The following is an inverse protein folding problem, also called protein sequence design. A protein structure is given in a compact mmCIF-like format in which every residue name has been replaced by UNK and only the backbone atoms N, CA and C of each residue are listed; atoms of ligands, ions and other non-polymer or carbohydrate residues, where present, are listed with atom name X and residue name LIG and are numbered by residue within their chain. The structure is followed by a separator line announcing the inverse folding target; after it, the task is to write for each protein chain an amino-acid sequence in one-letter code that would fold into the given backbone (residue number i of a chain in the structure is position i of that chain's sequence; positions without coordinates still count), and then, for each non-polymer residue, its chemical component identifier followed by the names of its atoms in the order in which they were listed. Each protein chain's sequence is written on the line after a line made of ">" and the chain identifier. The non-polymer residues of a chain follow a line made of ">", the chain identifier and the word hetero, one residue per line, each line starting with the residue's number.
data_IF_297799044764
#
_entry.id   IF_297799044764
#
_cell.length_a   1.000
_cell.length_b   1.000
_cell.length_c   1.000
_cell.angle_alpha   90.00
_cell.angle_beta   90.00
_cell.angle_gamma   90.00
#
_symmetry.space_group_name_H-M   'P 1'
#
loop_
_entity.id
_entity.type
_entity.pdbx_description
1 polymer ?
#
# COMPACT_ATOMS: atom_id res chain seq x y z
N UNK A 1 -5.08 -0.86 21.42
CA UNK A 1 -5.11 -0.24 21.03
C UNK A 1 -3.93 -1.02 19.77
N UNK A 2 -3.69 -0.25 18.35
CA UNK A 2 -2.95 -1.33 17.65
C UNK A 2 -1.75 -0.37 17.13
N UNK A 3 -0.89 -0.54 17.65
CA UNK A 3 0.53 0.18 17.03
C UNK A 3 1.04 -0.82 16.11
N UNK A 4 1.10 0.00 14.75
CA UNK A 4 2.25 -0.54 13.71
C UNK A 4 3.67 -0.30 14.30
N UNK A 5 4.36 -1.63 14.25
CA UNK A 5 5.77 -1.78 14.60
C UNK A 5 6.54 -1.58 13.12
N UNK A 6 6.43 -2.17 12.27
CA UNK A 6 6.93 -2.07 11.02
C UNK A 6 5.79 -2.24 10.14
N UNK A 7 6.59 -1.31 7.99
CA UNK A 7 5.73 -1.51 7.38
C UNK A 7 6.96 -1.82 5.98
N UNK A 8 6.39 -2.79 5.22
CA UNK A 8 7.52 -3.05 4.30
C UNK A 8 6.36 -2.91 3.18
N UNK A 9 7.50 -2.98 2.04
CA UNK A 9 6.89 -2.79 1.04
C UNK A 9 7.87 -3.70 -0.07
N UNK A 10 6.32 -4.11 -1.01
CA UNK A 10 7.22 -5.26 -1.85
C UNK A 10 6.84 -4.72 -2.95
N UNK A 11 8.86 -4.96 -3.68
CA UNK A 11 8.84 -4.28 -5.08
C UNK A 11 9.16 -5.61 -6.11
N UNK A 12 9.18 -5.49 -7.22
CA UNK A 12 9.01 -6.19 -8.37
C UNK A 12 9.78 -5.09 -9.77
N UNK A 13 10.51 -6.00 -10.28
CA UNK A 13 11.23 -5.61 -11.78
C UNK A 13 11.18 -6.76 -12.80
N UNK A 14 11.21 -5.93 -14.00
CA UNK A 14 11.75 -7.42 -14.95
C UNK A 14 12.69 -7.30 -15.61
N UNK A 15 13.56 -7.95 -15.50
CA UNK A 15 15.25 -8.51 -15.71
C UNK A 15 16.24 -7.53 -15.11
N UNK A 16 17.00 -6.52 -15.90
CA UNK A 16 17.45 -5.24 -15.31
C UNK A 16 17.24 -3.49 -15.58
N UNK A 17 15.95 -4.02 -16.00
CA UNK A 17 14.65 -2.42 -16.03
C UNK A 17 15.20 -1.74 -14.79
N UNK A 18 15.25 -0.53 -15.24
CA UNK A 18 16.02 0.73 -13.85
C UNK A 18 14.34 0.74 -13.12
N UNK A 19 13.03 0.61 -13.67
CA UNK A 19 12.33 0.81 -13.03
C UNK A 19 11.29 0.05 -12.05
N UNK A 20 11.25 -0.40 -10.89
CA UNK A 20 10.96 -0.79 -10.04
C UNK A 20 9.19 -0.83 -9.73
N UNK A 21 8.12 -1.86 -9.44
CA UNK A 21 6.76 -1.65 -9.62
C UNK A 21 6.15 -2.00 -8.40
N UNK A 22 5.62 -1.24 -7.47
CA UNK A 22 5.42 -1.69 -5.95
C UNK A 22 4.48 -2.66 -5.93
N UNK A 23 3.66 -4.21 -5.43
CA UNK A 23 3.07 -4.80 -5.73
C UNK A 23 2.44 -5.45 -4.43
N UNK A 24 3.20 -4.82 -3.18
CA UNK A 24 1.84 -5.04 -1.82
C UNK A 24 2.62 -4.18 -0.95
N UNK A 25 2.11 -3.84 -0.11
CA UNK A 25 2.27 -3.53 1.39
C UNK A 25 2.02 -5.00 2.81
N UNK A 26 3.55 -4.45 3.64
CA UNK A 26 2.97 -5.15 4.46
C UNK A 26 2.83 -4.74 5.92
N UNK A 27 2.34 -4.99 6.82
CA UNK A 27 1.52 -4.23 7.68
C UNK A 27 2.23 -4.95 9.44
N UNK A 28 3.10 -4.78 10.05
CA UNK A 28 3.10 -5.75 11.17
C UNK A 28 2.63 -4.82 12.10
N UNK A 29 1.70 -5.63 12.97
CA UNK A 29 1.38 -4.71 13.93
C UNK A 29 1.15 -5.69 14.94
N UNK A 30 1.84 -5.64 15.86
CA UNK A 30 1.97 -6.74 17.29
C UNK A 30 2.55 -7.85 16.50
N UNK A 31 2.29 -8.35 17.35
CA UNK A 31 2.79 -10.37 16.40
C UNK A 31 2.18 -10.78 15.32
N UNK A 32 1.40 -9.32 14.75
CA UNK A 32 0.82 -9.96 13.27
C UNK A 32 1.19 -9.60 12.40
N UNK A 33 1.12 -10.00 10.71
CA UNK A 33 1.72 -9.41 9.49
C UNK A 33 0.01 -9.43 8.56
N UNK A 34 -0.09 -8.29 8.12
CA UNK A 34 -0.75 -7.90 7.41
C UNK A 34 -0.17 -7.83 6.07
N UNK A 35 -1.06 -8.14 4.53
CA UNK A 35 -1.08 -7.56 3.65
C UNK A 35 -2.08 -6.71 2.71
N UNK A 36 -1.33 -5.95 2.40
CA UNK A 36 -2.37 -4.85 1.86
C UNK A 36 -2.20 -4.92 0.49
N UNK A 37 -3.08 -5.57 -0.31
CA UNK A 37 -3.14 -5.16 -1.95
C UNK A 37 -4.33 -4.59 -2.84
N UNK A 38 -3.55 -3.64 -3.40
CA UNK A 38 -4.53 -3.12 -4.27
C UNK A 38 -4.57 -3.42 -6.11
N UNK A 39 -3.85 -4.70 -6.37
CA UNK A 39 -3.59 -4.98 -7.55
C UNK A 39 -4.51 -4.92 -8.33
N UNK A 40 -6.22 -5.22 -8.02
CA UNK A 40 -7.33 -5.46 -8.40
C UNK A 40 -8.31 -4.23 -8.26
N UNK A 41 -9.64 -4.59 -8.45
CA UNK A 41 -10.95 -3.73 -8.35
C UNK A 41 -11.09 -3.96 -7.03
N UNK A 42 -10.64 -4.09 -6.15
CA UNK A 42 -10.79 -4.02 -4.62
C UNK A 42 -9.65 -4.21 -3.68
N UNK A 43 -9.07 -3.07 -2.56
CA UNK A 43 -8.24 -3.53 -1.95
C UNK A 43 -8.55 -5.39 -0.64
N UNK A 44 -7.41 -5.39 -0.75
CA UNK A 44 -7.63 -6.95 -0.03
C UNK A 44 -6.40 -6.70 0.92
N UNK A 45 -7.16 -6.66 2.34
CA UNK A 45 -6.58 -7.15 3.92
C UNK A 45 -6.21 -8.22 4.23
N UNK A 46 -4.99 -9.03 4.28
CA UNK A 46 -5.08 -10.04 4.74
C UNK A 46 -3.85 -10.48 5.70
N UNK A 47 -4.41 -11.43 6.85
CA UNK A 47 -3.34 -12.01 7.96
C UNK A 47 -2.53 -12.80 6.93
N UNK A 48 -0.82 -12.94 7.45
CA UNK A 48 0.08 -13.21 6.89
C UNK A 48 0.55 -14.05 8.26
N UNK A 49 1.16 -15.64 7.60
CA UNK A 49 2.00 -15.77 8.41
C UNK A 49 3.00 -15.48 8.88
N UNK A 50 3.69 -14.53 7.73
CA UNK A 50 5.02 -14.69 7.93
C UNK A 50 5.40 -13.48 6.36
N UNK A 51 6.26 -12.63 6.46
CA UNK A 51 6.96 -11.96 5.69
C UNK A 51 7.18 -12.62 4.46
N UNK A 52 6.93 -12.48 3.41
CA UNK A 52 7.50 -13.42 2.18
C UNK A 52 9.44 -12.94 1.74
N UNK A 53 10.06 -14.24 1.51
CA UNK A 53 11.25 -13.70 1.16
C UNK A 53 11.27 -13.55 -0.67
N UNK A 54 12.46 -12.55 -0.63
CA UNK A 54 12.71 -12.09 -2.29
C UNK A 54 13.01 -13.31 -3.08
N UNK A 55 12.95 -13.10 -4.14
CA UNK A 55 13.11 -13.96 -5.10
C UNK A 55 13.56 -13.66 -6.34
N UNK A 56 13.90 -15.06 -7.36
CA UNK A 56 14.11 -14.54 -8.77
C UNK A 56 13.29 -15.24 -9.61
N UNK A 57 12.09 -14.95 -10.19
CA UNK A 57 11.16 -15.73 -11.05
C UNK A 57 12.09 -16.14 -12.32
N UNK A 58 12.11 -17.61 -12.41
CA UNK A 58 13.11 -17.53 -14.02
C UNK A 58 12.06 -17.75 -15.34
N UNK A 59 11.00 -18.23 -14.80
CA UNK A 59 10.45 -18.35 -16.00
C UNK A 59 9.33 -16.98 -16.96
N UNK A 60 9.90 -16.54 -15.42
CA UNK A 60 9.53 -14.72 -16.25
C UNK A 60 10.29 -13.62 -16.07
N UNK A 61 11.21 -13.83 -15.52
CA UNK A 61 12.34 -13.15 -15.45
C UNK A 61 12.01 -11.72 -14.55
N UNK A 62 11.40 -12.10 -13.43
CA UNK A 62 11.03 -10.94 -12.59
C UNK A 62 12.20 -11.21 -11.53
N UNK A 63 12.37 -10.17 -10.51
CA UNK A 63 12.60 -10.36 -9.64
C UNK A 63 12.01 -9.35 -8.15
N UNK A 64 11.59 -10.15 -6.83
CA UNK A 64 11.07 -9.86 -6.40
C UNK A 64 11.61 -9.40 -5.10
N UNK A 65 11.44 -8.50 -3.86
CA UNK A 65 12.18 -7.85 -3.07
C UNK A 65 11.27 -7.07 -2.15
N UNK A 66 11.83 -7.72 -0.74
CA UNK A 66 11.22 -6.65 0.56
C UNK A 66 12.43 -5.27 0.77
N UNK A 67 11.75 -4.01 1.15
CA UNK A 67 12.26 -2.81 1.37
C UNK A 67 11.62 -2.52 2.82
N UNK A 68 12.19 -2.69 3.63
CA UNK A 68 11.63 -1.84 5.27
C UNK A 68 11.58 -0.09 4.97
N UNK A 69 10.18 0.21 5.04
CA UNK A 69 9.91 1.79 5.03
C UNK A 69 10.61 2.27 6.26
N UNK A 70 11.27 2.90 6.30
CA UNK A 70 11.65 3.89 7.64
C UNK A 70 10.98 5.07 7.99
N UNK A 71 9.67 4.74 8.99
CA UNK A 71 9.14 5.88 9.07
C UNK A 71 9.43 6.43 10.69
N UNK A 72 9.56 7.40 11.02
CA UNK A 72 10.23 8.26 12.24
C UNK A 72 9.03 8.31 12.94
N UNK A 73 8.15 8.77 12.39
CA UNK A 73 6.54 8.69 13.52
C UNK A 73 5.73 7.39 13.81
N UNK A 74 6.36 6.15 13.15
CA UNK A 74 5.16 5.20 13.08
C UNK A 74 4.81 4.94 14.28
N UNK A 75 5.60 4.36 15.22
CA UNK A 75 5.71 4.34 16.40
C UNK A 75 4.95 4.86 17.40
N UNK A 76 4.49 6.12 17.35
CA UNK A 76 4.45 7.45 18.39
C UNK A 76 3.00 7.09 18.61
N UNK A 77 2.07 7.00 17.46
CA UNK A 77 0.80 6.48 17.95
C UNK A 77 -0.01 5.61 17.51
N UNK A 78 -1.13 4.98 18.19
CA UNK A 78 -1.49 3.83 17.37
C UNK A 78 -2.29 4.19 15.79
N UNK A 79 -3.32 3.33 15.18
CA UNK A 79 -3.79 3.22 13.96
C UNK A 79 -5.32 3.76 14.67
N UNK A 80 -5.82 5.09 14.35
CA UNK A 80 -6.82 5.40 15.24
C UNK A 80 -8.31 5.32 14.04
N UNK A 81 -7.87 4.76 12.88
CA UNK A 81 -9.36 4.42 12.19
C UNK A 81 -8.51 4.09 10.35
N UNK A 82 -9.05 3.63 9.55
CA UNK A 82 -8.78 2.98 8.45
C UNK A 82 -10.08 3.32 7.36
N UNK A 83 -9.91 4.09 6.50
CA UNK A 83 -10.58 4.89 5.51
C UNK A 83 -10.48 3.95 4.09
N UNK A 84 -10.90 3.80 3.27
CA UNK A 84 -10.95 3.25 1.82
C UNK A 84 -11.28 4.51 0.80
N UNK A 85 -10.45 4.83 -0.16
CA UNK A 85 -10.68 5.33 -1.79
C UNK A 85 -11.50 4.60 -2.43
N UNK A 86 -12.42 5.53 -2.81
CA UNK A 86 -13.83 4.44 -3.91
C UNK A 86 -13.46 5.69 -5.39
N UNK A 87 -12.92 4.59 -6.21
CA UNK A 87 -13.77 5.68 -7.59
C UNK A 87 -14.83 6.05 -7.67
N UNK A 88 -15.04 7.26 -8.23
CA UNK A 88 -16.60 7.70 -8.23
C UNK A 88 -16.99 6.70 -9.56
N UNK A 89 -16.64 6.86 -10.61
CA UNK A 89 -16.81 6.38 -11.67
C UNK A 89 -17.55 4.43 -11.78
N UNK A 90 -16.38 3.86 -10.82
CA UNK A 90 -16.82 2.43 -11.24
C UNK A 90 -17.63 2.07 -9.72
N UNK A 91 -17.20 2.70 -8.99
CA UNK A 91 -17.50 2.50 -7.65
C UNK A 91 -16.22 1.23 -6.73
N UNK A 92 -15.25 0.82 -7.72
CA UNK A 92 -13.87 0.24 -7.16
C UNK A 92 -13.42 0.66 -5.90
N UNK A 93 -12.91 -0.09 -4.95
CA UNK A 93 -12.54 0.64 -3.84
C UNK A 93 -10.27 0.02 -4.07
N UNK A 94 -9.86 1.85 -4.35
CA UNK A 94 -8.77 1.74 -5.38
C UNK A 94 -7.48 2.00 -4.63
N UNK A 95 -7.72 2.30 -3.16
CA UNK A 95 -6.73 2.67 -1.62
C UNK A 95 -7.55 2.20 -0.59
N UNK A 96 -6.34 2.40 0.53
CA UNK A 96 -6.42 2.50 1.80
C UNK A 96 -6.08 3.68 2.69
N UNK A 97 -6.35 4.16 3.21
CA UNK A 97 -6.07 5.41 3.86
C UNK A 97 -5.67 4.59 5.48
N UNK A 98 -4.55 4.73 6.15
CA UNK A 98 -4.23 4.35 8.00
C UNK A 98 -4.07 5.97 8.60
N UNK A 99 -4.87 6.17 9.43
CA UNK A 99 -4.62 7.49 10.28
C UNK A 99 -4.14 7.18 11.20
N UNK A 100 -3.47 8.03 12.25
CA UNK A 100 -2.46 8.15 13.03
C UNK A 100 -3.24 9.05 13.51
N UNK A 101 -2.58 9.71 15.08
CA UNK A 101 -2.45 10.90 15.63
C UNK A 101 -2.65 12.15 14.38
N UNK A 102 -1.32 12.17 14.38
CA UNK A 102 -0.92 13.27 13.37
C UNK A 102 -0.77 13.42 11.91
N UNK A 103 -0.38 11.66 11.47
CA UNK A 103 0.04 11.30 10.46
C UNK A 103 -1.03 10.40 9.82
N UNK A 104 -0.75 10.06 8.42
CA UNK A 104 -1.10 9.26 7.57
C UNK A 104 -0.74 8.94 6.67
N UNK A 105 -1.29 7.21 6.14
CA UNK A 105 -0.26 6.52 4.73
C UNK A 105 -1.49 6.66 4.47
N UNK A 106 -0.90 6.70 3.06
CA UNK A 106 -2.21 6.40 2.10
C UNK A 106 -1.51 5.65 0.87
N UNK A 107 -2.19 3.91 0.24
CA UNK A 107 -1.60 3.21 -0.28
C UNK A 107 -3.04 3.10 -1.33
N UNK A 108 -2.65 3.35 -2.78
CA UNK A 108 -3.53 3.29 -3.58
C UNK A 108 -2.99 2.45 -5.06
N UNK A 109 -3.86 2.18 -6.08
CA UNK A 109 -3.73 1.74 -7.25
C UNK A 109 -4.24 3.05 -7.77
N UNK A 110 -3.44 3.91 -8.80
CA UNK A 110 -4.52 4.78 -9.42
C UNK A 110 -5.44 4.18 -11.04
N UNK A 111 -5.02 3.32 -11.37
CA UNK A 111 -6.00 2.49 -12.37
C UNK A 111 -5.44 2.06 -13.43
N UNK A 112 -6.38 1.62 -14.67
CA UNK A 112 -5.64 1.50 -15.81
C UNK A 112 -5.17 2.77 -16.46
N UNK A 113 -5.96 3.61 -16.57
CA UNK A 113 -6.24 4.85 -17.29
C UNK A 113 -4.71 6.08 -17.00
N UNK A 114 -4.27 5.57 -15.44
CA UNK A 114 -3.11 6.37 -15.11
C UNK A 114 -1.62 5.79 -15.12
N UNK A 115 -1.39 4.69 -15.83
CA UNK A 115 -0.49 3.96 -15.71
C UNK A 115 -0.37 2.72 -14.79
N UNK A 116 -1.63 2.03 -14.41
CA UNK A 116 -1.91 1.14 -13.26
C UNK A 116 -0.93 0.76 -12.40
N UNK A 117 -0.45 1.88 -12.15
CA UNK A 117 1.13 1.79 -10.83
C UNK A 117 0.79 1.62 -9.04
N UNK A 118 0.55 1.10 -8.40
CA UNK A 118 0.40 1.24 -7.05
C UNK A 118 1.54 2.05 -6.76
N UNK A 119 1.11 2.97 -5.51
CA UNK A 119 1.41 3.66 -4.84
C UNK A 119 1.49 4.08 -3.58
N UNK A 120 2.28 4.21 -2.55
CA UNK A 120 2.45 4.37 -1.16
C UNK A 120 2.99 6.01 -0.69
N UNK A 121 2.17 6.48 -0.22
CA UNK A 121 2.98 7.77 0.61
C UNK A 121 2.33 8.04 1.93
N UNK A 122 3.22 8.46 2.54
CA UNK A 122 3.49 9.38 3.69
C UNK A 122 2.81 11.02 3.90
N UNK A 123 1.74 11.36 4.66
CA UNK A 123 1.36 12.46 4.73
C UNK A 123 1.14 13.34 3.46
N UNK A 124 0.60 12.32 2.28
CA UNK A 124 0.19 13.14 1.11
C UNK A 124 -0.98 13.41 1.30
N UNK A 125 -0.93 14.84 0.64
CA UNK A 125 -1.88 15.68 0.21
C UNK A 125 -3.55 15.20 -0.06
N UNK A 126 -4.19 14.48 0.94
CA UNK A 126 -5.66 13.41 0.07
C UNK A 126 -6.49 14.29 -0.97
N UNK A 127 -6.79 15.52 -0.25
CA UNK A 127 -7.50 16.10 -1.68
C UNK A 127 -7.59 16.14 -3.03
N UNK A 128 -5.93 16.48 -3.20
CA UNK A 128 -4.93 16.13 -4.26
C UNK A 128 -4.93 15.19 -4.90
N UNK A 129 -4.79 14.20 -4.24
CA UNK A 129 -5.53 12.36 -4.49
C UNK A 129 -6.61 12.32 -4.84
N UNK A 130 -7.70 12.65 -4.43
CA UNK A 130 -8.81 12.60 -4.70
C UNK A 130 -9.36 13.20 -5.66
N UNK A 131 -9.13 14.24 -5.97
CA UNK A 131 -8.84 15.44 -6.66
C UNK A 131 -8.78 15.02 -8.12
N UNK A 132 -7.87 14.33 -8.20
CA UNK A 132 -6.54 13.65 -9.34
C UNK A 132 -7.19 12.47 -10.12
N UNK A 133 -7.67 11.74 -9.12
CA UNK A 133 -8.18 10.36 -9.58
C UNK A 133 -9.72 9.95 -9.14
N UNK A 134 -10.43 11.37 -9.18
CA UNK A 134 -11.55 11.39 -9.04
C UNK A 134 -12.39 10.25 -8.03
N UNK A 135 -11.47 10.15 -6.58
CA UNK A 135 -11.99 9.05 -5.63
C UNK A 135 -13.07 10.43 -4.47
N UNK A 136 -13.41 9.40 -3.61
CA UNK A 136 -14.35 9.59 -2.63
C UNK A 136 -13.56 8.98 -1.75
N UNK A 137 -13.84 9.41 -0.32
CA UNK A 137 -12.90 8.48 0.81
C UNK A 137 -14.29 7.99 1.26
N UNK A 138 -14.49 6.92 2.23
CA UNK A 138 -15.39 6.50 2.59
C UNK A 138 -15.38 6.82 4.46
N UNK A 139 -16.97 6.93 5.01
CA UNK A 139 -17.02 7.72 6.04
C UNK A 139 -16.60 6.62 7.54
#
# INVERSE_FOLDING_TARGET
>A
MSFVKRIYTEWYRYQDEEDKLLLRVYVCVDDSVYSLDCSEEAVTIREENDLPEGYVNIDNMYTYWLQEEHIEWLNESPITKIRYLYEKKTGFKRGICLFFKNHHIVYYNPGYEYGDREVMLCDADLETIMTEYDYILDK
#
